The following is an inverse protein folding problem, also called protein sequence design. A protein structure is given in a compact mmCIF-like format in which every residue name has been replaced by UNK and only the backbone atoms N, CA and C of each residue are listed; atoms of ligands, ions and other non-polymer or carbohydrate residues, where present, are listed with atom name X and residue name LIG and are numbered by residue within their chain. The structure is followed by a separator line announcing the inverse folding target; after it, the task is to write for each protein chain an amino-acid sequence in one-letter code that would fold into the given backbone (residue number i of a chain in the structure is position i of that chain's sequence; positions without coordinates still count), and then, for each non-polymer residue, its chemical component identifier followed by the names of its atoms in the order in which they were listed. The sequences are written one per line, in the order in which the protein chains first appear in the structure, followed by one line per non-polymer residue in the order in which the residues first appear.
data_IF_089650781452
#
_entry.id   IF_089650781452
#
_cell.length_a   1.000
_cell.length_b   1.000
_cell.length_c   1.000
_cell.angle_alpha   90.00
_cell.angle_beta   90.00
_cell.angle_gamma   90.00
#
_symmetry.space_group_name_H-M   'P 1'
#
loop_
_entity.id
_entity.type
_entity.pdbx_description
1 polymer ?
#
# COMPACT_ATOMS: atom_id res chain seq x y z
N UNK A 1 2.17 -3.43 11.82
CA UNK A 1 1.00 -2.66 12.10
C UNK A 1 0.31 -2.58 13.14
N UNK A 2 0.59 -1.68 13.76
CA UNK A 2 -0.07 -1.55 15.32
C UNK A 2 -1.95 -0.96 15.38
N UNK A 3 -2.44 -0.90 15.85
CA UNK A 3 -3.81 -0.47 16.17
C UNK A 3 -3.76 0.39 17.43
N UNK A 4 -4.20 1.38 17.50
CA UNK A 4 -4.41 1.85 19.09
C UNK A 4 -5.64 2.35 19.52
N UNK A 5 -6.62 1.98 20.65
CA UNK A 5 -7.71 2.69 21.09
C UNK A 5 -7.15 4.34 21.89
N UNK A 6 -7.89 5.17 20.74
CA UNK A 6 -7.62 5.99 21.50
C UNK A 6 -8.50 6.98 22.70
N UNK A 7 -9.24 6.02 22.67
CA UNK A 7 -10.42 6.36 24.20
C UNK A 7 -9.85 5.84 25.48
N UNK A 8 -8.35 5.10 25.09
CA UNK A 8 -7.91 4.59 26.27
C UNK A 8 -6.38 5.02 26.29
N UNK A 9 -6.11 5.75 27.47
CA UNK A 9 -4.38 5.76 27.66
C UNK A 9 -3.58 4.86 27.81
N UNK A 10 -3.13 3.56 27.13
CA UNK A 10 -2.69 2.62 26.83
C UNK A 10 -1.67 2.54 25.72
N UNK A 11 -0.24 2.50 26.25
CA UNK A 11 0.92 2.04 25.00
C UNK A 11 0.80 0.90 24.89
N UNK A 12 0.01 -0.24 25.12
CA UNK A 12 -0.73 -1.63 24.17
C UNK A 12 -1.60 -1.52 23.07
N UNK A 13 -0.66 -2.03 21.87
CA UNK A 13 -2.14 -1.88 20.69
C UNK A 13 -2.92 -2.91 20.90
N UNK A 14 -4.52 -2.52 20.49
CA UNK A 14 -5.69 -2.94 20.69
C UNK A 14 -5.48 -4.04 19.17
N UNK A 15 -4.77 -4.30 18.50
CA UNK A 15 -4.48 -5.11 17.03
C UNK A 15 -2.80 -4.83 17.32
N UNK A 16 -2.05 -6.12 16.81
CA UNK A 16 -0.98 -6.20 16.20
C UNK A 16 -0.97 -7.18 15.01
N UNK A 17 -0.66 -6.80 13.39
CA UNK A 17 -0.51 -7.16 11.96
C UNK A 17 0.86 -7.65 11.73
N UNK A 18 0.95 -8.85 11.50
CA UNK A 18 2.97 -8.94 11.21
C UNK A 18 3.32 -9.57 12.39
N UNK A 19 4.71 -10.38 12.26
CA UNK A 19 5.16 -10.44 12.95
C UNK A 19 6.42 -9.76 13.47
N UNK A 20 7.27 -9.17 14.59
CA UNK A 20 7.66 -8.40 13.95
C UNK A 20 9.21 -8.80 14.54
N UNK A 21 10.03 -8.15 13.06
CA UNK A 21 11.51 -8.50 12.96
C UNK A 21 11.67 -9.75 12.30
N UNK A 22 10.50 -10.43 11.41
CA UNK A 22 10.15 -11.28 10.70
C UNK A 22 9.35 -11.22 9.70
N UNK A 23 10.33 -10.50 8.70
CA UNK A 23 9.97 -10.59 6.86
C UNK A 23 9.18 -11.51 6.64
N UNK A 24 8.03 -11.74 5.90
CA UNK A 24 7.56 -12.68 5.07
C UNK A 24 6.41 -12.13 3.96
N UNK A 25 5.97 -13.15 3.18
CA UNK A 25 4.89 -12.16 2.27
C UNK A 25 3.80 -13.54 2.06
N UNK A 26 3.37 -14.04 3.04
CA UNK A 26 2.45 -14.68 3.39
C UNK A 26 1.15 -13.72 3.89
N UNK A 27 0.47 -14.07 4.42
CA UNK A 27 -0.79 -13.49 5.16
C UNK A 27 -0.90 -12.59 6.94
N UNK A 28 0.19 -13.73 7.18
CA UNK A 28 0.40 -13.32 8.46
C UNK A 28 1.96 -12.83 8.67
N UNK A 29 2.48 -12.39 7.73
CA UNK A 29 3.98 -11.29 7.63
C UNK A 29 3.49 -10.52 7.24
N UNK A 30 4.43 -9.46 7.16
CA UNK A 30 4.65 -8.02 6.58
C UNK A 30 6.32 -8.56 6.37
N UNK A 31 6.94 -7.89 5.01
CA UNK A 31 8.12 -7.67 4.98
C UNK A 31 8.56 -6.32 5.54
N UNK A 32 8.41 -5.05 5.01
CA UNK A 32 8.73 -3.55 5.55
C UNK A 32 7.45 -2.73 5.06
N UNK A 33 6.56 -2.83 5.63
CA UNK A 33 5.44 -1.88 5.78
C UNK A 33 5.84 -0.76 5.53
N UNK A 34 4.88 0.15 4.54
CA UNK A 34 4.93 1.47 4.60
C UNK A 34 4.19 2.44 4.76
N UNK A 35 2.92 2.08 4.68
CA UNK A 35 1.71 3.18 5.04
C UNK A 35 0.47 2.57 5.59
N UNK A 36 -0.33 3.18 6.26
CA UNK A 36 -1.68 3.48 6.19
C UNK A 36 -2.53 3.55 6.05
N UNK A 37 -3.76 3.44 5.46
CA UNK A 37 -4.86 4.54 5.58
C UNK A 37 -6.59 3.71 5.73
N UNK A 38 -6.90 4.16 6.11
CA UNK A 38 -7.98 4.16 7.35
C UNK A 38 -9.33 4.37 6.81
N UNK A 39 -10.49 3.38 6.59
CA UNK A 39 -12.18 3.88 6.15
C UNK A 39 -12.89 4.08 7.33
N UNK A 40 -13.76 5.16 6.95
CA UNK A 40 -15.40 5.20 8.15
C UNK A 40 -15.69 4.36 8.43
N UNK A 41 -15.96 3.08 7.90
CA UNK A 41 -16.43 1.88 8.68
C UNK A 41 -15.15 1.24 9.52
N UNK A 42 -13.82 2.12 9.61
CA UNK A 42 -12.69 1.27 10.24
C UNK A 42 -11.84 0.04 9.81
N UNK A 43 -12.37 -0.06 8.51
CA UNK A 43 -11.68 -1.58 7.54
C UNK A 43 -10.21 0.10 6.55
N UNK A 44 -9.44 -0.80 6.60
CA UNK A 44 -8.57 -0.03 6.40
C UNK A 44 -7.09 -0.54 5.39
N UNK A 45 -6.31 -0.32 4.87
CA UNK A 45 -5.00 -0.37 3.55
C UNK A 45 -4.22 -0.30 4.09
N UNK A 46 -3.30 -1.39 4.10
CA UNK A 46 -1.72 -1.19 4.51
C UNK A 46 -0.96 -1.46 3.17
N UNK A 47 0.06 -0.60 2.80
CA UNK A 47 1.19 -1.19 2.05
C UNK A 47 2.15 -1.40 2.54
N UNK A 48 2.64 -2.43 1.87
CA UNK A 48 3.43 -3.79 2.18
C UNK A 48 4.93 -3.04 1.11
N UNK A 49 5.71 -2.33 1.08
CA UNK A 49 6.29 -1.59 0.09
C UNK A 49 7.51 -2.15 -0.07
N UNK A 50 8.58 -2.11 0.82
CA UNK A 50 10.01 -2.06 0.37
C UNK A 50 10.40 -3.60 -0.57
N UNK A 51 9.28 -4.66 0.25
CA UNK A 51 10.01 -5.66 -0.43
C UNK A 51 8.94 -6.75 -1.21
N UNK A 52 7.85 -6.50 -0.72
CA UNK A 52 6.31 -7.54 -1.53
C UNK A 52 5.82 -6.47 -2.60
N UNK A 53 6.16 -5.36 -2.50
CA UNK A 53 5.38 -4.02 -3.77
C UNK A 53 3.70 -4.75 -3.50
N UNK A 54 2.81 -5.14 -2.35
CA UNK A 54 1.32 -5.32 -2.46
C UNK A 54 0.87 -4.26 -1.72
N UNK A 55 -0.60 -3.99 -1.89
CA UNK A 55 -1.60 -3.37 -1.29
C UNK A 55 -2.73 -4.58 -0.29
N UNK A 56 -3.07 -4.75 0.71
CA UNK A 56 -3.74 -5.21 1.73
C UNK A 56 -4.34 -4.54 2.19
N UNK A 57 -5.89 -4.70 2.41
CA UNK A 57 -6.90 -4.24 2.79
C UNK A 57 -7.37 -5.32 4.00
N UNK A 58 -7.96 -5.03 4.77
CA UNK A 58 -8.14 -5.73 6.08
C UNK A 58 -9.67 -5.20 6.76
N UNK A 59 -10.54 -5.68 7.35
CA UNK A 59 -11.48 -5.42 8.36
C UNK A 59 -11.38 -4.70 9.43
N UNK A 60 -11.95 -4.20 9.91
CA UNK A 60 -11.70 -3.40 11.24
C UNK A 60 -11.46 -3.72 12.07
N UNK A 61 -11.30 -5.60 12.35
CA UNK A 61 -11.29 -6.50 13.13
C UNK A 61 -9.87 -6.96 12.62
N UNK A 62 -9.26 -6.64 11.80
CA UNK A 62 -8.06 -7.38 11.15
C UNK A 62 -8.03 -8.68 10.55
N UNK A 63 -8.83 -9.21 9.99
CA UNK A 63 -8.83 -10.08 8.73
C UNK A 63 -8.76 -9.39 7.98
N UNK A 64 -8.09 -10.34 6.52
CA UNK A 64 -7.50 -9.90 5.27
C UNK A 64 -8.85 -9.69 4.78
N UNK A 65 -9.44 -8.84 3.90
CA UNK A 65 -9.84 -8.78 3.10
C UNK A 65 -9.81 -9.26 1.40
N UNK A 66 -8.65 -8.46 1.38
CA UNK A 66 -7.90 -8.21 -0.28
C UNK A 66 -6.77 -8.33 0.06
N UNK A 67 -5.77 -8.72 -1.63
CA UNK A 67 -4.56 -8.48 -1.58
C UNK A 67 -4.12 -8.12 -3.32
N UNK A 68 -3.38 -7.45 -3.33
CA UNK A 68 -3.14 -7.18 -4.66
C UNK A 68 -1.92 -6.17 -4.55
N UNK A 69 -1.26 -6.55 -6.08
CA UNK A 69 0.24 -5.79 -6.45
C UNK A 69 1.14 -7.20 -6.72
N UNK A 70 2.28 -6.64 -7.29
CA UNK A 70 3.22 -7.53 -7.60
C UNK A 70 4.49 -6.19 -7.63
N UNK A 71 5.66 -6.27 -6.51
CA UNK A 71 6.59 -6.47 -6.82
C UNK A 71 7.16 -6.15 -8.01
N UNK A 72 7.58 -5.05 -8.59
CA UNK A 72 7.94 -4.97 -10.56
C UNK A 72 9.63 -4.98 -10.44
N UNK A 73 10.61 -5.31 -9.06
CA UNK A 73 11.71 -5.91 -9.16
C UNK A 73 11.71 -6.87 -9.85
N UNK A 74 10.75 -8.13 -9.53
CA UNK A 74 10.15 -9.39 -10.21
C UNK A 74 10.76 -9.84 -11.31
N UNK A 75 10.59 -8.32 -12.61
CA UNK A 75 10.32 -8.68 -13.62
C UNK A 75 11.82 -8.22 -14.47
N UNK A 76 12.68 -7.64 -13.58
CA UNK A 76 14.36 -7.59 -14.37
C UNK A 76 14.91 -8.64 -13.40
N UNK A 77 14.26 -9.19 -12.36
CA UNK A 77 15.46 -10.60 -11.65
C UNK A 77 16.85 -9.69 -10.99
N UNK A 78 16.85 -8.65 -11.05
CA UNK A 78 17.94 -7.85 -10.56
C UNK A 78 16.82 -6.83 -9.65
N UNK A 79 18.05 -5.76 -8.71
CA UNK A 79 17.47 -4.59 -8.00
C UNK A 79 17.41 -3.21 -8.99
N UNK A 80 17.07 -3.74 -10.24
CA UNK A 80 17.23 -2.62 -11.12
C UNK A 80 15.62 -2.37 -11.36
N UNK A 81 15.12 -1.17 -11.94
CA UNK A 81 13.88 -1.01 -12.14
C UNK A 81 13.50 -1.44 -13.69
N UNK A 82 12.90 -1.86 -13.81
CA UNK A 82 12.36 -2.40 -15.38
C UNK A 82 12.48 -1.45 -16.33
N UNK A 83 12.94 -1.63 -17.60
CA UNK A 83 13.33 -0.60 -18.71
C UNK A 83 11.67 -0.47 -19.32
N UNK A 84 11.54 0.92 -19.44
CA UNK A 84 9.93 0.66 -20.52
C UNK A 84 8.85 0.62 -19.14
N UNK A 85 7.68 0.75 -19.72
CA UNK A 85 6.07 0.46 -19.48
C UNK A 85 5.98 -0.33 -18.28
N UNK A 86 5.70 0.15 -17.39
CA UNK A 86 5.52 -0.93 -15.95
C UNK A 86 3.82 -1.22 -16.46
N UNK A 87 3.42 -2.63 -16.00
CA UNK A 87 2.28 -2.83 -15.88
C UNK A 87 1.31 -1.74 -14.53
N UNK A 88 0.44 -1.80 -14.61
CA UNK A 88 -0.68 -1.77 -13.69
C UNK A 88 -0.56 -3.19 -12.59
N UNK A 89 -1.08 -2.81 -11.87
CA UNK A 89 -0.86 -3.26 -10.68
C UNK A 89 0.48 -3.91 -10.13
N UNK A 90 1.76 -3.47 -10.84
CA UNK A 90 3.06 -3.83 -10.32
C UNK A 90 3.66 -2.28 -9.71
N UNK A 91 4.07 -2.47 -8.39
CA UNK A 91 4.88 -1.56 -7.76
C UNK A 91 5.98 -1.91 -7.33
N UNK A 92 6.84 -0.77 -7.38
CA UNK A 92 8.36 -0.99 -6.91
C UNK A 92 8.67 -0.73 -5.19
N UNK A 93 7.73 0.25 -5.18
CA UNK A 93 7.80 0.26 -3.44
C UNK A 93 6.65 1.54 -3.05
N UNK A 94 5.15 0.64 -3.04
CA UNK A 94 3.92 1.63 -2.65
C UNK A 94 4.26 2.54 -1.12
N UNK A 95 4.98 3.37 -1.15
CA UNK A 95 5.55 4.13 -0.08
C UNK A 95 4.52 4.95 0.24
N UNK A 96 3.13 5.26 0.06
CA UNK A 96 2.28 6.32 0.95
C UNK A 96 0.83 5.33 0.12
N UNK A 97 -0.29 5.44 0.77
CA UNK A 97 -1.76 5.74 0.74
C UNK A 97 -2.67 6.65 0.96
N UNK A 98 -3.41 6.68 0.12
CA UNK A 98 -4.85 7.92 0.51
C UNK A 98 -5.98 7.55 -0.15
N UNK A 99 -6.98 7.43 0.46
CA UNK A 99 -8.31 6.99 0.55
C UNK A 99 -9.01 8.55 0.12
N UNK A 100 -9.80 8.38 -1.12
CA UNK A 100 -10.54 9.18 -1.67
C UNK A 100 -12.15 8.42 -1.45
N UNK A 101 -12.62 9.16 -0.45
CA UNK A 101 -14.03 8.62 -0.37
C UNK A 101 -14.88 9.16 -0.76
N UNK A 102 -15.46 10.39 -1.74
CA UNK A 102 -16.22 10.36 -2.47
C UNK A 102 -16.09 9.63 -3.54
N UNK A 103 -14.94 8.87 -4.57
CA UNK A 103 -14.52 8.34 -5.34
C UNK A 103 -14.66 6.89 -5.31
N UNK A 104 -14.58 6.65 -3.98
CA UNK A 104 -14.17 5.06 -3.31
C UNK A 104 -13.16 4.44 -4.03
N UNK A 105 -11.97 5.63 -4.36
CA UNK A 105 -10.16 4.90 -4.75
C UNK A 105 -9.89 5.09 -3.60
N UNK A 106 -8.92 3.82 -3.50
CA UNK A 106 -7.34 3.80 -2.82
C UNK A 106 -6.32 4.62 -4.13
N UNK A 107 -5.23 5.13 -3.72
CA UNK A 107 -4.50 6.25 -4.36
C UNK A 107 -3.24 5.63 -3.82
N UNK A 108 -2.28 5.09 -4.61
CA UNK A 108 -0.82 4.64 -4.16
C UNK A 108 0.38 5.49 -4.90
N UNK A 109 1.19 6.13 -3.80
CA UNK A 109 2.59 6.86 -4.68
C UNK A 109 3.35 5.31 -4.69
N UNK A 110 3.47 5.29 -5.70
CA UNK A 110 5.01 4.34 -6.55
C UNK A 110 6.36 4.84 -5.89
N UNK A 111 6.86 4.81 -4.93
CA UNK A 111 8.07 5.82 -5.11
C UNK A 111 8.82 5.41 -6.25
N UNK A 112 9.43 4.24 -6.52
CA UNK A 112 10.39 4.49 -7.47
C UNK A 112 10.05 4.67 -8.99
N UNK A 113 8.56 4.48 -9.21
CA UNK A 113 8.25 4.94 -10.71
C UNK A 113 7.92 5.81 -10.74
N UNK A 114 7.70 6.86 -10.14
CA UNK A 114 7.36 8.14 -10.33
C UNK A 114 5.75 8.65 -10.51
N UNK A 115 4.95 7.55 -10.04
CA UNK A 115 4.08 7.67 -10.21
C UNK A 115 2.42 7.19 -9.36
N UNK A 116 1.24 7.37 -9.56
CA UNK A 116 0.02 7.56 -8.89
C UNK A 116 -0.56 6.31 -9.45
N UNK A 117 -0.92 5.61 -8.57
CA UNK A 117 -1.77 4.25 -8.99
C UNK A 117 -3.20 4.56 -8.14
N UNK A 118 -4.20 4.95 -8.50
CA UNK A 118 -5.77 4.28 -8.20
C UNK A 118 -6.38 2.85 -8.02
N UNK A 119 -6.76 2.85 -7.71
CA UNK A 119 -7.76 1.82 -7.66
C UNK A 119 -9.16 1.48 -6.69
N UNK A 120 -10.04 1.01 -7.25
CA UNK A 120 -11.12 0.43 -6.53
C UNK A 120 -10.77 -0.04 -5.12
N UNK A 121 -11.96 0.72 -4.12
CA UNK A 121 -11.16 0.26 -2.71
C UNK A 121 -12.15 -1.11 -2.37
N UNK A 122 -13.19 -1.80 -3.35
CA UNK A 122 -13.96 -2.55 -2.70
C UNK A 122 -13.58 -3.85 -3.72
N UNK A 123 -12.45 -3.39 -4.64
CA UNK A 123 -11.99 -5.15 -5.50
C UNK A 123 -11.11 -4.65 -5.81
N UNK A 124 -9.98 -3.81 -5.32
CA UNK A 124 -8.77 -3.90 -5.90
C UNK A 124 -8.28 -3.67 -7.46
N UNK A 125 -9.42 -3.01 -8.01
CA UNK A 125 -9.19 -3.27 -9.40
C UNK A 125 -8.99 -1.70 -10.31
N UNK A 126 -7.91 -1.78 -10.83
CA UNK A 126 -6.98 -0.73 -11.30
C UNK A 126 -8.18 0.66 -12.07
N UNK A 127 -8.06 1.68 -11.71
CA UNK A 127 -9.25 2.75 -11.90
C UNK A 127 -8.11 3.75 -12.67
N UNK A 128 -7.03 4.59 -12.31
CA UNK A 128 -6.86 5.48 -12.78
C UNK A 128 -4.86 5.72 -12.47
N UNK A 129 -4.01 6.41 -13.48
CA UNK A 129 -2.87 6.39 -13.09
C UNK A 129 -2.62 7.86 -13.50
N UNK A 130 -1.83 8.56 -12.51
CA UNK A 130 -0.94 9.58 -12.92
C UNK A 130 0.32 9.99 -12.57
N UNK A 131 1.32 10.12 -13.71
CA UNK A 131 2.39 10.49 -14.11
C UNK A 131 2.75 11.69 -14.47
N UNK A 132 4.05 12.60 -14.52
CA UNK A 132 3.83 13.39 -15.15
C UNK A 132 6.15 14.18 -14.89
N UNK A 133 6.23 14.03 -15.86
CA UNK A 133 7.79 15.04 -16.09
C UNK A 133 8.08 15.63 -14.82
N UNK A 134 6.58 16.28 -14.34
CA UNK A 134 7.15 17.40 -13.33
C UNK A 134 6.96 16.62 -12.08
N UNK A 135 6.87 15.87 -11.57
CA UNK A 135 6.50 14.38 -10.47
C UNK A 135 8.41 14.03 -10.58
N UNK A 136 8.56 13.83 -11.25
CA UNK A 136 9.85 13.25 -11.52
C UNK A 136 10.13 11.58 -11.60
N UNK A 137 11.00 11.27 -11.42
CA UNK A 137 11.06 9.86 -11.23
C UNK A 137 10.94 9.24 -9.77
N UNK A 138 10.60 10.04 -9.11
CA UNK A 138 10.23 9.64 -7.67
C UNK A 138 9.39 10.36 -6.85
N UNK A 139 8.44 9.84 -6.39
CA UNK A 139 7.11 10.33 -5.42
C UNK A 139 7.07 9.71 -3.97
N UNK A 140 7.39 9.91 -2.94
CA UNK A 140 7.13 10.00 -1.44
C UNK A 140 5.68 9.97 -1.24
N UNK A 141 4.91 10.66 -1.79
CA UNK A 141 3.48 10.35 -1.09
C UNK A 141 2.59 11.11 -1.99
N UNK A 142 1.38 10.91 -1.23
CA UNK A 142 0.24 11.11 -1.74
C UNK A 142 -0.81 11.38 -0.54
N UNK A 143 -1.77 12.64 -1.14
CA UNK A 143 -2.69 13.05 -0.20
C UNK A 143 -4.35 13.68 -0.78
N UNK A 144 -4.93 13.17 -0.82
CA UNK A 144 -6.36 13.58 -1.22
C UNK A 144 -7.10 14.41 0.14
N UNK A 145 -8.10 15.39 -0.44
CA UNK A 145 -8.22 16.46 0.85
C UNK A 145 -9.82 16.60 -0.02
#
# INVERSE_FOLDING_TARGET
VFKFDLTVSSTNPVMTLGVRFEPGKDHEHFCKPTSVAVLENGDFFVADGYCNGRVNKYSADGRLILSWGKNSFVLTRTFMLPAGPIPVNFFAIPHALTYAADKNLICVADREQGRVQCFNANNGAFHSMYESPRIGSRLFSVKYI
#
